data_IF_854472108035
#
_entry.id   IF_854472108035
#
_cell.length_a   1.000
_cell.length_b   1.000
_cell.length_c   1.000
_cell.angle_alpha   90.00
_cell.angle_beta   90.00
_cell.angle_gamma   90.00
#
_symmetry.space_group_name_H-M   'P 1'
#
loop_
_entity.id
_entity.type
_entity.pdbx_description
1 polymer ?
#
# COMPACT_ATOMS: atom_id res chain seq x y z
N UNK A 1 -15.26 10.90 13.19
CA UNK A 1 -15.59 11.06 14.01
C UNK A 1 -14.41 10.84 14.94
N UNK A 2 -12.97 10.56 14.23
CA UNK A 2 -11.95 11.68 14.35
C UNK A 2 -11.20 12.57 13.23
N UNK A 3 -9.94 12.96 13.65
CA UNK A 3 -9.15 13.46 12.90
C UNK A 3 -7.49 13.20 12.53
N UNK A 4 -6.82 13.00 11.20
CA UNK A 4 -5.82 12.71 10.89
C UNK A 4 -5.67 12.52 9.39
N UNK A 5 -4.53 12.01 8.69
CA UNK A 5 -4.34 12.14 7.40
C UNK A 5 -4.59 10.65 6.68
N UNK A 6 -4.70 10.72 5.22
CA UNK A 6 -4.90 9.65 5.15
C UNK A 6 -3.97 9.60 3.31
N UNK A 7 -3.35 9.11 2.28
CA UNK A 7 -2.70 9.03 1.56
C UNK A 7 -3.92 8.51 0.43
N UNK A 8 -4.04 8.85 -0.71
CA UNK A 8 -4.82 8.56 -1.61
C UNK A 8 -3.70 7.80 -3.06
N UNK A 9 -4.53 7.26 -4.12
CA UNK A 9 -3.49 6.21 -5.08
C UNK A 9 -2.67 7.24 -5.84
N UNK A 10 -3.26 8.56 -6.30
CA UNK A 10 -2.34 9.28 -6.63
C UNK A 10 -1.34 9.79 -5.70
N UNK A 11 -0.96 9.17 -4.62
CA UNK A 11 -0.11 9.49 -3.62
C UNK A 11 -0.05 11.33 -2.97
N UNK A 12 -1.23 11.85 -2.99
CA UNK A 12 -1.58 13.09 -2.39
C UNK A 12 -2.01 12.87 -0.91
N UNK A 13 -1.77 13.57 -0.17
CA UNK A 13 -1.99 13.09 1.11
C UNK A 13 -3.27 14.52 1.76
N UNK A 14 -4.11 14.06 2.37
CA UNK A 14 -5.05 14.74 2.41
C UNK A 14 -5.62 14.79 4.26
N UNK A 15 -5.38 15.88 5.08
CA UNK A 15 -6.14 15.99 5.92
C UNK A 15 -7.58 15.98 6.60
N UNK A 16 -8.00 15.24 7.74
CA UNK A 16 -9.26 15.01 7.63
C UNK A 16 -9.82 15.42 9.14
N UNK A 17 -10.42 16.55 9.37
CA UNK A 17 -11.30 16.63 10.08
C UNK A 17 -11.89 16.25 10.62
N UNK A 18 -12.28 16.45 12.08
CA UNK A 18 -13.04 15.56 13.03
C UNK A 18 -15.00 16.50 12.84
N UNK A 19 -15.04 15.65 12.37
CA UNK A 19 -16.90 16.41 11.78
C UNK A 19 -18.07 16.08 13.18
N UNK A 20 -17.97 14.91 13.70
CA UNK A 20 -19.09 14.73 14.67
C UNK A 20 -17.78 13.99 16.56
N UNK A 21 -18.26 13.98 17.17
CA UNK A 21 -17.62 12.96 18.58
C UNK A 21 -18.39 11.75 17.79
N UNK A 22 -17.39 10.84 18.64
CA UNK A 22 -17.63 9.58 18.37
C UNK A 22 -19.26 9.11 19.04
N UNK A 23 -19.86 7.83 18.19
CA UNK A 23 -21.62 8.17 19.25
C UNK A 23 -20.93 7.05 20.04
N UNK A 24 -22.33 6.65 20.99
CA UNK A 24 -21.65 5.61 21.88
C UNK A 24 -20.81 5.73 23.30
N UNK A 25 -20.47 4.82 23.64
CA UNK A 25 -19.13 4.45 24.09
C UNK A 25 -17.95 4.38 22.77
N UNK A 26 -18.43 4.59 21.56
CA UNK A 26 -16.95 4.55 20.67
C UNK A 26 -16.06 5.58 20.98
N UNK A 27 -14.77 5.17 20.71
CA UNK A 27 -13.49 6.04 20.80
C UNK A 27 -12.60 6.14 19.30
N UNK A 28 -11.89 6.89 19.31
CA UNK A 28 -10.80 6.72 17.90
C UNK A 28 -9.71 5.77 18.02
N UNK A 29 -9.39 4.91 17.12
CA UNK A 29 -7.94 3.65 17.40
C UNK A 29 -7.25 4.57 18.21
N UNK A 30 -6.91 5.36 18.26
CA UNK A 30 -5.28 5.96 18.77
C UNK A 30 -5.74 6.60 20.17
N UNK A 31 -6.66 6.65 20.46
CA UNK A 31 -7.17 6.80 22.36
C UNK A 31 -7.30 5.14 22.91
N UNK A 32 -7.53 4.28 21.82
CA UNK A 32 -8.07 2.99 22.29
C UNK A 32 -6.69 2.18 22.26
N UNK A 33 -5.56 2.45 21.75
CA UNK A 33 -4.07 1.92 21.36
C UNK A 33 -3.60 2.61 22.78
N UNK A 34 -4.00 4.00 22.84
CA UNK A 34 -3.24 4.70 24.43
C UNK A 34 -3.69 4.01 25.07
N UNK A 35 -4.95 3.79 26.07
CA UNK A 35 -5.41 3.32 26.95
C UNK A 35 -4.73 1.46 26.96
N UNK A 36 -4.74 1.03 26.21
CA UNK A 36 -3.99 0.05 26.08
C UNK A 36 -2.51 -0.53 26.26
N UNK A 37 -2.34 0.62 25.33
CA UNK A 37 -0.66 1.00 26.32
C UNK A 37 -0.25 1.30 27.86
N UNK A 38 -1.14 2.21 27.96
CA UNK A 38 -1.16 2.49 29.92
C UNK A 38 -1.67 1.61 30.37
N UNK A 39 -2.60 0.63 30.27
CA UNK A 39 -3.20 -0.56 30.99
C UNK A 39 -1.82 -1.89 31.02
N UNK A 40 -0.96 -1.52 29.61
CA UNK A 40 0.26 -3.00 29.50
C UNK A 40 1.35 -2.47 30.20
N UNK A 41 1.54 -0.89 30.79
CA UNK A 41 2.67 -0.41 31.17
C UNK A 41 3.44 0.74 30.44
N UNK A 42 3.46 0.66 28.68
CA UNK A 42 4.28 1.28 27.92
C UNK A 42 4.10 2.66 27.40
N UNK A 43 3.21 3.19 27.88
CA UNK A 43 2.54 4.38 27.64
C UNK A 43 3.42 5.72 27.37
N UNK A 44 4.98 5.85 27.87
CA UNK A 44 5.66 6.80 28.37
C UNK A 44 5.98 6.46 26.61
N UNK A 45 6.50 4.69 26.00
CA UNK A 45 7.47 4.95 24.99
C UNK A 45 6.68 4.61 23.74
N UNK A 46 4.95 4.45 24.10
CA UNK A 46 4.02 4.80 23.20
C UNK A 46 4.22 6.00 22.34
N UNK A 47 4.30 7.13 23.53
CA UNK A 47 3.89 8.69 23.00
C UNK A 47 5.19 8.96 23.14
N UNK A 48 6.52 8.52 22.44
CA UNK A 48 7.63 8.66 22.27
C UNK A 48 8.66 9.60 23.26
N UNK A 49 7.88 8.84 24.90
CA UNK A 49 8.23 10.06 26.03
C UNK A 49 9.67 9.50 26.61
N UNK A 50 10.86 10.05 26.56
CA UNK A 50 12.26 9.85 27.02
C UNK A 50 13.17 11.25 27.12
N UNK A 51 14.09 11.11 28.41
CA UNK A 51 14.75 11.96 28.94
C UNK A 51 14.51 12.88 29.38
N UNK A 52 13.19 13.10 29.71
CA UNK A 52 12.06 14.12 30.14
C UNK A 52 11.52 15.05 28.64
N UNK A 53 11.68 14.57 27.63
CA UNK A 53 11.12 15.34 26.52
C UNK A 53 9.72 13.91 25.86
N UNK A 54 8.67 14.56 25.57
CA UNK A 54 7.67 13.32 24.68
C UNK A 54 7.45 14.19 23.18
N UNK A 55 7.56 13.42 22.44
CA UNK A 55 7.20 13.50 21.08
C UNK A 55 6.10 13.84 20.74
N UNK A 56 4.60 12.69 21.34
CA UNK A 56 3.23 12.80 20.72
C UNK A 56 2.94 13.34 22.40
N UNK A 57 1.97 14.81 22.44
CA UNK A 57 1.28 15.50 23.37
C UNK A 57 -0.24 14.42 23.56
N UNK A 58 -0.36 14.23 24.56
CA UNK A 58 -1.71 13.67 25.34
C UNK A 58 -2.71 14.51 25.93
N UNK A 59 -4.19 14.28 25.48
CA UNK A 59 -4.84 15.72 25.70
C UNK A 59 -5.88 14.91 26.20
N UNK A 60 -6.64 15.43 27.05
CA UNK A 60 -8.27 14.94 27.85
C UNK A 60 -9.26 15.02 26.95
N UNK A 61 -9.51 14.58 26.42
CA UNK A 61 -10.96 15.31 25.18
C UNK A 61 -12.84 15.63 26.09
N UNK A 62 -13.70 15.92 26.31
CA UNK A 62 -14.34 16.21 26.87
C UNK A 62 -15.52 14.74 26.94
N UNK A 63 -15.34 13.97 26.57
CA UNK A 63 -16.17 12.90 26.73
C UNK A 63 -15.23 11.76 27.77
N UNK A 64 -14.26 12.74 28.65
CA UNK A 64 -13.48 11.94 29.71
C UNK A 64 -12.25 10.91 29.44
N UNK A 65 -11.81 10.29 28.45
CA UNK A 65 -10.79 9.76 27.76
C UNK A 65 -9.62 10.88 27.38
N UNK A 66 -8.39 10.08 27.28
CA UNK A 66 -6.92 10.79 26.87
C UNK A 66 -6.74 10.18 25.63
N UNK A 67 -6.44 11.12 24.81
CA UNK A 67 -6.45 11.03 23.17
C UNK A 67 -5.00 11.57 23.06
N UNK A 68 -4.25 10.74 22.34
CA UNK A 68 -3.71 11.25 21.57
C UNK A 68 -3.38 12.29 20.39
N UNK A 69 -2.21 13.25 20.35
CA UNK A 69 -2.72 14.24 19.37
C UNK A 69 -1.75 14.18 17.92
N UNK A 70 -2.89 13.70 16.97
CA UNK A 70 -2.68 13.40 15.90
C UNK A 70 -2.09 13.84 15.17
N UNK A 71 -2.41 15.32 15.48
CA UNK A 71 -1.27 16.29 14.32
C UNK A 71 0.67 16.00 14.92
N UNK A 72 0.69 15.93 16.02
CA UNK A 72 1.83 15.12 16.39
C UNK A 72 2.73 13.70 16.32
N UNK A 73 1.60 12.79 16.18
CA UNK A 73 1.93 11.53 15.41
C UNK A 73 1.92 11.31 13.90
N UNK A 74 1.27 12.30 13.21
CA UNK A 74 1.72 12.34 11.83
C UNK A 74 3.23 13.34 11.89
N UNK A 75 3.87 14.19 12.60
CA UNK A 75 5.22 14.84 12.63
C UNK A 75 5.95 13.44 13.44
N UNK A 76 5.83 12.90 13.99
CA UNK A 76 6.71 12.09 14.53
C UNK A 76 6.87 10.74 13.29
N UNK A 77 5.78 10.42 12.62
CA UNK A 77 6.20 9.88 11.60
C UNK A 77 7.06 10.26 10.20
N UNK A 78 6.89 11.75 9.79
CA UNK A 78 7.69 12.36 9.01
C UNK A 78 9.01 12.49 9.27
N UNK A 79 9.45 12.29 10.97
CA UNK A 79 10.70 12.53 11.23
C UNK A 79 11.44 11.10 11.37
N UNK A 80 10.60 9.97 11.14
CA UNK A 80 11.13 8.71 11.20
C UNK A 80 11.49 8.12 9.36
N UNK A 81 10.93 9.21 8.65
CA UNK A 81 10.32 8.47 6.93
C UNK A 81 11.53 9.13 6.15
N UNK A 82 12.60 9.66 5.87
CA UNK A 82 13.65 10.57 5.42
C UNK A 82 14.01 9.33 4.29
N UNK A 83 13.91 8.38 4.15
CA UNK A 83 14.79 7.46 3.21
C UNK A 83 13.34 6.74 1.76
N UNK A 84 12.34 7.33 2.35
CA UNK A 84 11.18 7.18 1.61
C UNK A 84 10.63 8.49 1.23
N UNK A 85 10.85 9.68 1.60
CA UNK A 85 10.60 11.21 1.62
C UNK A 85 9.24 11.69 1.86
N UNK A 86 8.34 11.11 3.29
CA UNK A 86 7.39 11.70 3.71
C UNK A 86 7.47 12.28 4.36
N UNK A 87 8.55 13.14 4.28
CA UNK A 87 8.86 14.14 5.36
C UNK A 87 8.18 15.71 5.19
N UNK A 88 8.05 16.20 4.07
CA UNK A 88 7.98 17.30 4.31
C UNK A 88 6.16 17.90 4.10
N UNK A 89 5.77 16.71 4.51
CA UNK A 89 4.35 16.95 4.80
C UNK A 89 3.83 17.25 6.22
N UNK A 90 4.03 18.53 6.54
CA UNK A 90 3.91 18.54 8.21
C UNK A 90 1.90 18.92 8.47
N UNK A 91 1.22 18.68 9.16
CA UNK A 91 0.09 19.22 9.66
C UNK A 91 -0.10 20.55 9.10
N UNK A 92 0.95 21.46 9.30
CA UNK A 92 0.13 22.63 8.83
C UNK A 92 -0.16 22.82 7.67
N UNK A 93 0.89 22.66 6.54
CA UNK A 93 0.45 22.49 5.24
C UNK A 93 -0.44 22.20 4.28
N UNK A 94 -0.62 20.49 5.29
CA UNK A 94 -1.72 19.87 4.74
C UNK A 94 -2.94 20.47 5.10
N UNK A 95 -3.22 21.04 5.86
CA UNK A 95 -3.86 21.41 6.73
C UNK A 95 -4.72 23.15 5.78
N UNK A 96 -3.73 23.93 5.42
CA UNK A 96 -3.88 25.14 4.72
C UNK A 96 -4.06 24.39 3.28
N UNK A 97 -3.64 23.21 2.86
CA UNK A 97 -4.21 22.69 1.00
C UNK A 97 -5.68 22.52 1.41
N UNK A 98 -5.77 21.53 2.77
CA UNK A 98 -7.43 21.08 2.89
C UNK A 98 -8.71 22.44 3.04
N UNK A 99 -7.78 23.64 3.57
CA UNK A 99 -9.00 25.08 3.86
C UNK A 99 -8.54 25.83 2.22
N UNK A 100 -7.99 25.36 1.26
CA UNK A 100 -7.85 26.23 0.08
C UNK A 100 -7.80 25.53 -1.12
N UNK A 101 -8.79 24.49 -0.67
CA UNK A 101 -8.51 23.50 -2.20
C UNK A 101 -8.36 24.38 -3.72
N UNK A 102 -9.56 25.51 -3.77
CA UNK A 102 -9.60 26.49 -4.52
C UNK A 102 -8.40 27.46 -4.94
N UNK A 103 -7.12 27.01 -4.09
CA UNK A 103 -5.91 27.62 -5.02
C UNK A 103 -5.02 26.68 -5.92
N UNK A 104 -5.36 25.97 -6.17
CA UNK A 104 -4.80 24.14 -6.94
C UNK A 104 -5.63 24.13 -8.12
N UNK A 105 -5.03 24.57 -9.43
CA UNK A 105 -5.60 24.02 -10.86
C UNK A 105 -5.55 22.41 -10.97
N UNK A 106 -7.40 22.24 -11.11
CA UNK A 106 -7.67 20.89 -11.20
C UNK A 106 -6.90 19.84 -12.17
N UNK A 107 -6.34 20.33 -12.53
CA UNK A 107 -5.73 19.33 -14.11
C UNK A 107 -4.25 19.01 -13.55
N UNK A 108 -3.36 19.88 -13.03
CA UNK A 108 -1.86 20.02 -12.75
C UNK A 108 -1.81 19.89 -11.34
N UNK A 109 -3.29 20.15 -10.24
CA UNK A 109 -3.29 20.32 -8.93
C UNK A 109 -1.74 20.83 -8.42
N UNK A 110 -1.46 22.29 -9.06
CA UNK A 110 -0.12 23.23 -9.01
C UNK A 110 -1.13 24.02 -8.62
N UNK A 111 -0.59 24.87 -7.26
CA UNK A 111 -0.95 26.46 -6.99
C UNK A 111 0.22 27.12 -8.05
N UNK A 112 -0.02 28.40 -8.54
CA UNK A 112 0.93 28.90 -9.01
C UNK A 112 0.48 30.33 -8.68
N UNK A 113 -0.09 30.70 -7.78
CA UNK A 113 -1.02 31.86 -6.99
C UNK A 113 -0.30 32.44 -5.84
N UNK A 114 0.22 33.40 -5.21
CA UNK A 114 0.61 33.52 -3.83
C UNK A 114 -1.22 33.78 -2.89
N UNK A 115 -1.17 31.97 -2.51
CA UNK A 115 -2.41 31.87 -1.27
C UNK A 115 -1.92 31.76 -0.01
N UNK A 116 -1.75 32.77 1.10
CA UNK A 116 -1.67 32.43 1.98
C UNK A 116 -2.76 31.81 2.55
N UNK A 117 -2.44 30.92 3.55
CA UNK A 117 -3.39 30.44 4.53
C UNK A 117 -3.52 31.21 5.61
N UNK A 118 -4.92 31.83 5.95
CA UNK A 118 -5.61 32.61 7.30
C UNK A 118 -4.85 31.96 8.29
N UNK A 119 -4.92 30.66 8.68
CA UNK A 119 -4.83 30.25 9.93
C UNK A 119 -3.27 29.94 10.05
N UNK A 120 -2.77 29.40 9.08
CA UNK A 120 -0.97 28.80 9.36
C UNK A 120 -0.03 30.10 8.85
N UNK A 121 -0.38 30.67 8.14
CA UNK A 121 0.33 31.87 7.60
C UNK A 121 0.99 30.98 6.47
N UNK A 122 0.91 29.78 6.13
CA UNK A 122 1.71 29.56 5.00
C UNK A 122 1.54 29.76 3.30
N UNK A 123 2.41 30.32 2.38
CA UNK A 123 2.11 30.35 1.23
C UNK A 123 2.28 29.13 0.28
N UNK A 124 1.06 28.59 -0.12
CA UNK A 124 1.18 27.56 -0.95
C UNK A 124 1.67 27.87 -2.17
N UNK A 125 1.77 28.78 -2.65
CA UNK A 125 2.34 29.15 -4.27
C UNK A 125 3.69 28.74 -4.32
N UNK A 126 3.50 27.27 -5.65
CA UNK A 126 4.43 26.10 -5.88
C UNK A 126 4.34 24.75 -5.89
N UNK A 127 3.42 24.69 -3.97
CA UNK A 127 2.94 23.28 -3.83
C UNK A 127 2.19 22.44 -4.97
N UNK A 128 2.00 21.31 -5.01
CA UNK A 128 1.02 20.44 -5.70
C UNK A 128 0.18 20.08 -4.22
N UNK A 129 -1.25 19.48 -4.96
CA UNK A 129 -2.32 19.67 -3.67
C UNK A 129 -1.87 18.61 -3.12
N UNK A 130 -1.95 18.23 -1.93
CA UNK A 130 -1.75 17.17 -0.93
C UNK A 130 -0.42 16.84 -0.77
N UNK A 131 0.67 17.46 -1.31
CA UNK A 131 2.00 17.22 -1.39
C UNK A 131 2.38 15.43 -1.77
N UNK A 132 1.81 15.58 -3.12
CA UNK A 132 2.54 14.04 -3.57
C UNK A 132 3.64 13.93 -3.18
N UNK A 133 3.55 12.68 -3.00
CA UNK A 133 4.72 11.31 -2.43
C UNK A 133 5.98 11.53 -3.55
N UNK A 134 7.22 11.64 -3.61
CA UNK A 134 8.13 12.21 -2.39
C UNK A 134 7.89 13.56 -1.82
N UNK A 135 7.73 13.84 -1.08
CA UNK A 135 8.00 15.43 -0.47
C UNK A 135 9.18 15.74 0.45
N UNK A 136 10.40 15.83 0.14
CA UNK A 136 11.46 15.54 1.10
C UNK A 136 11.60 17.06 1.61
N UNK A 137 12.76 17.01 2.73
CA UNK A 137 13.25 18.34 3.52
C UNK A 137 12.41 17.93 4.78
N UNK A 138 12.59 19.31 5.74
CA UNK A 138 11.87 19.68 6.53
C UNK A 138 10.50 20.46 5.72
N UNK A 139 9.35 20.88 6.73
CA UNK A 139 8.55 21.52 6.00
C UNK A 139 9.09 23.22 5.68
N UNK A 140 9.55 23.64 6.13
CA UNK A 140 10.41 25.04 6.26
C UNK A 140 10.86 24.97 4.76
N UNK A 141 12.11 23.68 4.01
CA UNK A 141 12.75 23.40 3.10
C UNK A 141 11.26 23.61 1.81
N UNK A 142 10.19 23.40 1.83
CA UNK A 142 8.94 23.81 1.07
C UNK A 142 9.23 22.99 -0.33
N UNK A 143 9.66 21.96 -0.33
CA UNK A 143 9.02 20.84 -1.43
C UNK A 143 8.00 20.98 -1.58
N UNK A 144 7.39 20.61 -2.73
CA UNK A 144 6.39 20.76 -3.21
C UNK A 144 5.22 19.78 -3.50
N UNK A 145 6.61 18.38 -3.36
CA UNK A 145 5.84 17.13 -3.73
C UNK A 145 5.77 16.54 -4.98
N UNK A 146 5.88 15.45 -5.53
CA UNK A 146 6.71 14.61 -6.37
C UNK A 146 5.35 13.89 -7.72
N UNK A 147 4.52 15.15 -7.96
CA UNK A 147 3.22 14.25 -8.53
C UNK A 147 3.78 13.14 -9.63
N UNK A 148 4.78 13.21 -10.65
CA UNK A 148 5.67 12.22 -11.50
C UNK A 148 6.95 12.12 -11.39
N UNK A 149 6.89 10.78 -10.78
CA UNK A 149 8.28 10.36 -10.36
C UNK A 149 9.32 10.28 -11.47
N UNK A 150 10.15 10.57 -11.36
CA UNK A 150 11.84 10.42 -12.54
C UNK A 150 11.70 11.34 -13.46
N UNK A 151 10.64 12.24 -13.63
CA UNK A 151 10.56 14.04 -14.54
C UNK A 151 11.99 14.51 -14.26
N UNK A 152 12.98 14.25 -14.95
CA UNK A 152 13.96 15.23 -15.61
C UNK A 152 14.02 16.28 -15.86
N UNK A 153 12.63 16.53 -16.26
CA UNK A 153 12.35 17.89 -17.26
C UNK A 153 12.28 19.43 -16.13
N UNK A 154 12.22 18.58 -14.58
CA UNK A 154 12.00 19.67 -13.95
C UNK A 154 13.27 19.70 -13.09
N UNK A 155 13.43 20.67 -12.38
CA UNK A 155 14.31 20.82 -11.27
C UNK A 155 13.71 20.15 -9.66
N UNK A 156 14.59 19.89 -9.43
CA UNK A 156 14.13 18.67 -7.80
C UNK A 156 13.48 19.23 -6.65
N UNK A 157 13.85 21.01 -6.45
CA UNK A 157 12.96 21.45 -5.93
C UNK A 157 11.40 21.63 -6.44
N UNK A 158 11.00 21.06 -7.77
CA UNK A 158 10.05 21.78 -8.30
C UNK A 158 9.32 20.57 -8.68
N UNK A 159 9.26 19.42 -7.99
CA UNK A 159 8.77 18.08 -8.04
C UNK A 159 9.47 17.03 -9.05
N UNK A 160 10.78 17.91 -9.63
CA UNK A 160 10.74 17.05 -10.28
C UNK A 160 12.44 15.87 -9.91
N UNK A 161 12.84 14.71 -10.75
CA UNK A 161 13.94 13.89 -10.25
C UNK A 161 14.06 12.49 -11.27
N UNK A 162 15.22 12.16 -10.25
CA UNK A 162 15.79 10.40 -11.19
C UNK A 162 15.49 9.63 -10.29
N UNK A 163 16.51 8.24 -11.37
CA UNK A 163 16.13 7.48 -10.80
C UNK A 163 17.22 7.06 -9.67
N UNK A 164 17.11 6.46 -8.68
CA UNK A 164 17.37 6.08 -7.33
C UNK A 164 19.14 5.23 -7.60
N UNK A 165 19.90 5.61 -6.74
CA UNK A 165 21.24 4.58 -6.99
C UNK A 165 20.78 3.60 -5.53
N UNK A 166 19.97 2.56 -5.32
CA UNK A 166 19.64 1.72 -4.51
C UNK A 166 20.51 0.40 -4.71
N UNK A 167 21.20 0.19 -5.99
CA UNK A 167 21.60 -0.98 -5.97
C UNK A 167 23.31 -1.23 -6.37
N UNK A 168 23.76 -0.39 -5.63
CA UNK A 168 25.21 -0.10 -5.35
C UNK A 168 25.32 0.59 -6.76
N UNK A 169 26.97 0.89 -7.23
CA UNK A 169 27.26 1.63 -8.40
C UNK A 169 27.85 1.43 -9.64
N UNK A 170 28.06 -0.22 -9.23
CA UNK A 170 28.58 -1.03 -10.11
C UNK A 170 27.83 -2.43 -10.36
N UNK A 171 27.96 -3.28 -10.84
CA UNK A 171 27.53 -5.04 -11.11
C UNK A 171 28.42 -5.65 -12.45
N UNK A 172 29.17 -6.24 -12.03
CA UNK A 172 29.92 -7.26 -12.94
C UNK A 172 30.99 -6.54 -13.34
N UNK A 173 31.46 -5.70 -13.37
CA UNK A 173 32.16 -4.38 -14.32
C UNK A 173 31.46 -3.68 -14.61
N UNK A 174 30.40 -3.36 -14.65
CA UNK A 174 29.51 -2.32 -15.83
C UNK A 174 28.99 -1.67 -14.64
N UNK A 175 28.74 -0.25 -15.14
CA UNK A 175 28.52 0.88 -14.03
C UNK A 175 27.13 0.77 -14.05
N UNK A 176 26.02 0.78 -12.82
CA UNK A 176 24.90 1.47 -12.80
C UNK A 176 24.35 2.55 -12.77
N UNK A 177 25.67 3.55 -12.50
CA UNK A 177 24.97 4.65 -13.03
C UNK A 177 24.74 5.48 -13.73
N UNK A 178 24.00 6.51 -13.61
CA UNK A 178 23.43 7.42 -14.73
C UNK A 178 24.47 7.67 -16.05
N UNK A 179 23.56 7.36 -17.15
CA UNK A 179 24.65 7.78 -18.04
C UNK A 179 24.78 9.38 -17.95
N UNK A 180 25.60 10.06 -18.84
CA UNK A 180 26.13 11.85 -19.23
C UNK A 180 24.99 12.11 -19.77
N UNK A 181 24.23 13.32 -19.43
CA UNK A 181 23.23 14.14 -19.81
C UNK A 181 21.62 13.61 -18.88
N UNK A 182 21.85 12.68 -18.61
CA UNK A 182 20.79 11.76 -17.96
C UNK A 182 20.91 12.40 -15.88
N UNK A 183 20.07 13.65 -16.23
CA UNK A 183 20.01 14.17 -15.24
C UNK A 183 18.61 15.70 -14.77
N UNK A 184 18.42 15.59 -13.73
CA UNK A 184 17.28 17.01 -13.59
C UNK A 184 17.78 17.87 -13.85
N UNK A 185 16.97 19.17 -14.65
CA UNK A 185 17.04 20.29 -14.53
C UNK A 185 17.56 21.28 -13.02
N UNK A 186 18.78 22.07 -13.70
CA UNK A 186 19.70 22.54 -13.30
C UNK A 186 20.20 21.78 -11.90
N UNK A 187 20.81 20.51 -12.19
CA UNK A 187 21.62 19.69 -11.27
C UNK A 187 23.18 20.29 -11.34
N UNK A 188 23.70 20.32 -10.38
CA UNK A 188 25.05 20.84 -10.72
C UNK A 188 26.19 19.40 -11.39
N UNK A 189 25.89 18.19 -10.44
CA UNK A 189 26.00 16.62 -11.24
C UNK A 189 25.30 16.55 -12.55
N UNK A 190 25.75 16.46 -13.58
CA UNK A 190 25.02 16.06 -14.79
C UNK A 190 25.39 14.76 -14.81
N UNK A 191 25.90 13.78 -14.90
CA UNK A 191 26.31 12.52 -14.78
C UNK A 191 25.60 11.60 -13.98
N UNK A 192 25.72 10.13 -13.55
CA UNK A 192 25.77 9.66 -12.43
C UNK A 192 26.15 9.69 -11.50
N UNK A 193 25.68 9.48 -10.03
CA UNK A 193 26.68 9.86 -8.70
C UNK A 193 25.89 8.51 -7.93
N UNK A 194 26.44 9.35 -6.73
CA UNK A 194 26.07 7.62 -5.37
C UNK A 194 25.54 8.24 -4.93
N UNK A 195 24.94 7.80 -3.81
CA UNK A 195 24.00 8.23 -2.26
C UNK A 195 24.77 9.35 -2.14
N UNK A 196 24.33 10.44 -1.29
CA UNK A 196 25.01 11.39 -0.42
C UNK A 196 25.37 10.94 0.73
N UNK A 197 26.66 11.13 1.22
CA UNK A 197 27.31 11.12 2.51
C UNK A 197 28.22 12.12 2.66
N UNK A 198 28.53 12.16 4.35
CA UNK A 198 29.54 13.02 4.49
C UNK A 198 30.72 13.13 3.85
N UNK A 199 31.25 12.10 3.74
CA UNK A 199 32.53 12.02 2.36
C UNK A 199 32.45 12.28 1.39
N UNK A 200 31.26 12.52 0.63
CA UNK A 200 31.15 12.72 -0.70
C UNK A 200 30.67 14.18 -0.58
N UNK A 201 30.25 15.11 0.33
CA UNK A 201 29.66 16.07 0.44
C UNK A 201 31.06 17.13 0.72
N UNK A 202 31.97 16.24 1.47
CA UNK A 202 33.48 17.18 1.98
C UNK A 202 34.02 16.82 0.71
N UNK A 203 34.19 16.07 -0.06
CA UNK A 203 34.75 16.34 -1.35
C UNK A 203 34.58 16.67 -2.59
N UNK A 204 32.99 17.02 -2.56
CA UNK A 204 32.15 18.12 -3.28
C UNK A 204 32.68 19.60 -2.80
N UNK A 205 32.89 19.73 -1.45
CA UNK A 205 33.17 21.11 -0.87
C UNK A 205 31.70 21.22 -0.56
N UNK A 206 30.65 20.74 -0.54
CA UNK A 206 29.62 21.22 -0.41
C UNK A 206 29.12 21.26 1.37
N UNK A 207 29.87 20.80 2.00
CA UNK A 207 29.46 20.44 3.44
C UNK A 207 30.26 21.72 4.58
N UNK A 208 30.32 22.81 3.48
CA UNK A 208 30.56 23.62 4.46
C UNK A 208 29.24 25.23 4.20
N UNK A 209 28.53 24.45 3.36
CA UNK A 209 27.44 24.77 3.20
C UNK A 209 25.99 24.27 4.15
N UNK A 210 26.20 23.40 4.97
CA UNK A 210 25.83 23.10 6.24
C UNK A 210 25.99 24.11 7.58
N UNK A 211 24.85 24.18 7.95
CA UNK A 211 25.18 25.24 9.43
C UNK A 211 26.25 24.11 10.22
N UNK A 212 26.27 24.63 11.47
CA UNK A 212 27.30 24.00 12.04
C UNK A 212 26.55 23.28 12.88
N UNK A 213 25.45 23.32 13.34
CA UNK A 213 24.56 22.46 13.98
C UNK A 213 24.21 21.30 13.19
N UNK A 214 23.78 21.20 11.82
CA UNK A 214 24.09 20.33 10.59
C UNK A 214 25.28 19.23 10.69
N UNK A 215 25.95 20.36 10.29
CA UNK A 215 27.63 19.92 10.39
C UNK A 215 28.00 18.20 11.17
N UNK A 216 27.28 19.30 12.66
CA UNK A 216 27.65 18.35 13.96
C UNK A 216 26.82 16.76 13.99
N UNK A 217 25.33 17.08 13.25
CA UNK A 217 24.35 16.56 13.36
C UNK A 217 24.86 15.04 12.02
N UNK A 218 25.32 15.27 10.91
CA UNK A 218 25.30 14.99 9.52
C UNK A 218 26.92 14.08 9.82
N UNK A 219 27.66 14.25 10.73
CA UNK A 219 29.27 14.07 10.24
C UNK A 219 29.06 12.00 10.87
N UNK A 220 30.37 11.88 9.72
CA UNK A 220 29.90 10.01 10.21
C UNK A 220 28.67 9.32 9.55
N UNK A 221 27.85 10.50 9.19
CA UNK A 221 26.43 9.69 8.10
C UNK A 221 25.92 9.98 6.72
N UNK A 222 25.18 9.62 6.55
CA UNK A 222 24.53 9.79 5.33
C UNK A 222 23.13 10.40 5.18
N UNK A 223 22.66 10.60 4.18
CA UNK A 223 21.81 11.75 3.73
C UNK A 223 19.94 10.52 4.72
N UNK A 224 20.40 9.42 4.59
CA UNK A 224 19.11 8.62 4.97
C UNK A 224 19.35 8.73 7.01
N UNK A 225 20.38 8.84 7.52
CA UNK A 225 20.57 8.94 9.01
C UNK A 225 20.47 10.16 9.32
N UNK A 226 20.71 11.66 8.68
CA UNK A 226 21.38 12.70 8.98
C UNK A 226 19.77 13.40 9.05
N UNK A 227 19.61 13.11 10.55
CA UNK A 227 18.04 13.29 11.01
C UNK A 227 18.11 15.28 11.17
N UNK A 228 18.62 16.00 11.10
CA UNK A 228 19.05 17.38 10.83
C UNK A 228 18.22 17.72 9.04
N UNK A 229 18.41 17.14 8.24
CA UNK A 229 17.71 16.96 6.94
C UNK A 229 19.24 17.56 6.35
N UNK A 230 20.31 18.31 6.86
CA UNK A 230 21.10 19.22 6.50
C UNK A 230 21.76 18.75 4.66
N UNK A 231 22.09 17.59 4.50
CA UNK A 231 22.69 16.84 3.51
C UNK A 231 21.28 17.18 2.16
N UNK A 232 20.10 16.55 2.83
CA UNK A 232 19.33 16.90 1.69
C UNK A 232 19.09 17.91 1.28
N UNK A 233 19.16 19.13 2.27
CA UNK A 233 18.62 20.34 2.35
C UNK A 233 20.21 20.82 1.18
N UNK A 234 20.80 20.52 1.26
CA UNK A 234 22.14 21.10 0.81
C UNK A 234 22.19 20.43 -0.69
N UNK A 235 22.16 19.25 -0.82
CA UNK A 235 21.89 18.45 -1.97
C UNK A 235 21.26 19.12 -2.78
N UNK A 236 19.96 19.06 -2.70
CA UNK A 236 18.25 19.66 -3.54
C UNK A 236 18.03 20.86 -4.10
N UNK A 237 18.37 21.88 -2.75
CA UNK A 237 18.14 22.76 -2.69
C UNK A 237 19.49 23.92 -3.49
N UNK A 238 20.22 23.46 -3.34
CA UNK A 238 21.83 24.34 -3.53
C UNK A 238 22.57 23.62 -5.16
N UNK A 239 22.02 22.33 -5.08
CA UNK A 239 22.62 21.96 -6.09
C UNK A 239 22.01 20.91 -7.07
N UNK A 240 20.68 21.21 -6.69
CA UNK A 240 19.97 20.61 -7.46
C UNK A 240 19.55 18.93 -7.79
N UNK A 241 20.74 18.13 -7.28
CA UNK A 241 20.70 17.12 -7.03
C UNK A 241 19.38 15.99 -5.73
N UNK A 242 19.44 14.84 -6.05
CA UNK A 242 18.65 14.26 -5.58
C UNK A 242 19.79 13.49 -4.02
N UNK A 243 19.42 13.33 -3.16
CA UNK A 243 20.24 12.68 -2.20
C UNK A 243 20.58 11.59 -2.09
N UNK A 244 19.59 10.62 -2.96
CA UNK A 244 20.02 8.75 -2.82
C UNK A 244 20.42 8.56 -4.27
N UNK A 245 21.21 10.08 -4.34
CA UNK A 245 22.38 9.32 -6.22
C UNK A 245 21.39 9.45 -7.80
N UNK A 246 22.03 9.17 -8.72
CA UNK A 246 21.61 8.98 -9.35
C UNK A 246 21.93 7.41 -10.71
N UNK A 247 20.78 6.88 -10.73
CA UNK A 247 21.61 5.79 -11.52
C UNK A 247 20.75 5.35 -12.15
N UNK A 248 20.27 4.41 -13.34
CA UNK A 248 19.81 3.47 -14.46
C UNK A 248 18.76 2.73 -13.75
N UNK A 249 17.47 2.87 -14.69
CA UNK A 249 16.39 2.16 -14.37
C UNK A 249 16.59 0.39 -14.44
N UNK A 250 16.61 -0.80 -13.78
CA UNK A 250 16.51 -1.63 -14.38
C UNK A 250 15.39 -2.48 -14.62
N UNK A 251 15.43 -3.61 -15.66
CA UNK A 251 14.74 -4.28 -16.58
C UNK A 251 15.21 -5.74 -15.62
N UNK A 252 16.31 -5.86 -15.24
CA UNK A 252 17.22 -7.47 -14.57
C UNK A 252 17.24 -7.53 -13.63
N UNK A 253 16.41 -8.29 -13.05
CA UNK A 253 16.39 -8.07 -11.35
C UNK A 253 17.02 -9.83 -11.05
N UNK A 254 18.95 -8.85 -10.72
CA UNK A 254 19.53 -10.64 -10.47
C UNK A 254 19.26 -11.03 -9.08
N UNK A 255 18.44 -10.30 -8.42
CA UNK A 255 18.18 -10.65 -7.25
C UNK A 255 17.09 -11.57 -6.84
N UNK A 256 16.28 -11.33 -7.89
CA UNK A 256 14.84 -12.31 -7.59
C UNK A 256 14.83 -14.06 -8.37
N UNK A 257 14.12 -15.06 -7.72
CA UNK A 257 13.96 -15.85 -8.38
C UNK A 257 14.26 -16.33 -10.21
N UNK A 258 13.76 -15.46 -10.35
CA UNK A 258 13.17 -15.09 -12.15
C UNK A 258 13.55 -13.54 -12.26
N UNK A 259 14.87 -13.72 -12.64
CA UNK A 259 15.64 -11.98 -13.00
C UNK A 259 14.72 -11.20 -14.48
N UNK A 260 13.90 -11.87 -14.70
CA UNK A 260 13.20 -11.17 -15.92
C UNK A 260 11.79 -11.82 -15.96
N UNK A 261 10.58 -11.58 -16.55
CA UNK A 261 9.71 -12.16 -16.25
C UNK A 261 9.21 -13.47 -17.31
N UNK A 262 9.05 -14.54 -16.44
CA UNK A 262 8.28 -15.75 -17.27
C UNK A 262 7.48 -16.20 -16.43
N UNK A 263 6.65 -16.93 -17.93
CA UNK A 263 5.71 -17.82 -17.51
C UNK A 263 5.76 -19.05 -16.91
N UNK A 264 5.00 -18.92 -15.81
CA UNK A 264 4.92 -19.78 -14.79
C UNK A 264 3.37 -20.26 -14.75
N UNK A 265 2.99 -21.99 -14.51
CA UNK A 265 1.85 -22.31 -13.94
C UNK A 265 1.57 -21.98 -12.78
N UNK A 266 0.09 -21.53 -12.07
CA UNK A 266 -0.12 -21.57 -11.08
C UNK A 266 0.33 -22.92 -9.55
N UNK A 267 0.36 -23.08 -8.85
CA UNK A 267 0.15 -23.63 -7.69
C UNK A 267 -0.54 -25.14 -7.72
N UNK A 268 -1.88 -24.69 -8.35
CA UNK A 268 -3.21 -25.78 -8.95
C UNK A 268 -3.57 -25.39 -10.26
N UNK A 269 -3.08 -25.81 -11.51
CA UNK A 269 -3.57 -25.57 -12.95
C UNK A 269 -4.50 -27.26 -13.21
N UNK A 270 -5.43 -26.44 -14.07
CA UNK A 270 -6.04 -28.05 -14.78
C UNK A 270 -5.29 -28.54 -15.75
N UNK A 271 -4.78 -27.80 -16.45
CA UNK A 271 -3.74 -27.45 -17.54
C UNK A 271 -2.25 -28.78 -16.94
N UNK A 272 -1.81 -30.40 -16.64
CA UNK A 272 -1.19 -31.01 -16.81
C UNK A 272 0.87 -30.73 -17.90
N UNK A 273 -0.12 -30.39 -18.68
CA UNK A 273 0.87 -30.14 -20.04
C UNK A 273 1.84 -28.74 -19.62
N UNK A 274 0.87 -27.68 -19.82
CA UNK A 274 1.04 -26.65 -19.14
C UNK A 274 2.13 -26.35 -18.28
N UNK A 275 1.80 -26.81 -17.16
CA UNK A 275 2.41 -27.29 -15.69
C UNK A 275 4.16 -28.18 -16.04
N UNK A 276 4.22 -29.08 -16.90
CA UNK A 276 5.35 -29.53 -17.17
C UNK A 276 6.24 -28.68 -18.33
N UNK A 277 5.78 -28.00 -18.90
CA UNK A 277 6.04 -26.42 -19.56
C UNK A 277 6.83 -25.27 -18.72
N UNK A 278 6.17 -24.93 -17.70
CA UNK A 278 5.92 -24.43 -17.22
C UNK A 278 5.89 -24.12 -15.85
N UNK A 279 6.73 -24.87 -15.40
CA UNK A 279 6.42 -25.13 -13.29
C UNK A 279 6.68 -24.12 -12.34
N UNK A 280 5.98 -24.23 -11.79
CA UNK A 280 6.28 -23.67 -10.39
C UNK A 280 7.54 -23.52 -9.99
N UNK A 281 7.72 -22.63 -9.05
CA UNK A 281 9.58 -22.85 -8.29
C UNK A 281 9.40 -23.61 -7.39
N UNK A 282 10.85 -24.23 -7.24
CA UNK A 282 11.42 -25.10 -6.60
C UNK A 282 11.05 -24.38 -4.47
N UNK A 283 10.57 -25.50 -3.78
CA UNK A 283 10.25 -25.21 -2.32
C UNK A 283 11.59 -24.34 -1.49
N UNK A 284 11.22 -23.75 -0.68
CA UNK A 284 12.05 -23.29 0.09
C UNK A 284 11.91 -23.61 1.64
N UNK A 285 12.65 -24.44 2.21
CA UNK A 285 12.70 -24.64 3.36
C UNK A 285 12.39 -23.44 4.57
N UNK A 286 13.39 -22.39 4.15
CA UNK A 286 13.50 -21.16 4.66
C UNK A 286 12.82 -19.91 3.86
N UNK A 287 11.53 -19.19 4.31
CA UNK A 287 11.14 -18.32 3.56
C UNK A 287 10.55 -17.50 4.42
N UNK A 288 10.58 -16.16 4.92
CA UNK A 288 10.10 -15.69 5.81
C UNK A 288 9.74 -16.15 7.03
N UNK A 289 10.84 -16.83 7.64
CA UNK A 289 10.66 -17.69 8.33
C UNK A 289 10.26 -19.23 8.27
N UNK A 290 9.05 -19.24 7.56
CA UNK A 290 8.25 -20.48 7.23
C UNK A 290 9.05 -21.49 6.03
N UNK A 291 8.76 -23.00 6.35
CA UNK A 291 8.21 -23.34 5.36
C UNK A 291 7.24 -23.21 3.93
N UNK A 292 8.23 -23.19 2.31
CA UNK A 292 6.75 -22.38 1.74
C UNK A 292 6.98 -23.39 0.43
N UNK A 293 5.71 -23.84 0.21
CA UNK A 293 6.07 -25.15 -1.01
C UNK A 293 5.38 -24.50 -2.13
N UNK A 294 6.19 -25.14 -3.05
CA UNK A 294 5.95 -24.99 -4.37
C UNK A 294 5.80 -26.12 -5.37
N UNK A 295 6.84 -26.04 -6.18
CA UNK A 295 7.06 -27.86 -6.78
C UNK A 295 6.48 -28.66 -6.40
N UNK A 296 6.11 -29.19 -4.96
CA UNK A 296 5.95 -30.07 -4.27
C UNK A 296 4.54 -30.32 -3.71
N UNK A 297 3.98 -29.61 -3.90
CA UNK A 297 2.24 -29.23 -4.06
C UNK A 297 1.77 -29.53 -5.29
N UNK A 298 2.75 -28.53 -6.75
CA UNK A 298 2.03 -28.65 -8.10
C UNK A 298 2.28 -30.00 -8.34
N UNK A 299 3.46 -30.72 -8.50
CA UNK A 299 3.98 -32.11 -8.94
C UNK A 299 2.27 -33.09 -7.76
N UNK A 300 2.60 -33.14 -6.42
CA UNK A 300 1.16 -33.83 -5.53
C UNK A 300 -0.19 -33.93 -6.59
N UNK A 301 0.05 -32.70 -7.17
CA UNK A 301 -1.71 -32.02 -7.59
C UNK A 301 -1.27 -31.99 -9.43
N UNK A 302 -1.06 -32.70 -9.91
CA UNK A 302 -1.04 -32.50 -11.46
C UNK A 302 -1.93 -33.21 -12.16
N UNK A 303 -2.73 -33.82 -11.40
CA UNK A 303 -3.83 -34.47 -12.37
C UNK A 303 -4.76 -33.80 -11.62
N UNK A 304 -4.61 -32.76 -11.10
CA UNK A 304 -6.42 -32.05 -10.48
C UNK A 304 -7.24 -31.43 -10.61
N UNK A 305 -6.98 -31.26 -12.64
CA UNK A 305 -8.22 -30.87 -13.64
C UNK A 305 -9.02 -31.89 -13.50
N UNK A 306 -8.92 -33.81 -13.34
CA UNK A 306 -9.64 -34.43 -13.17
C UNK A 306 -10.72 -33.84 -12.06
N UNK A 307 -10.53 -34.04 -10.94
CA UNK A 307 -11.48 -33.62 -10.27
C UNK A 307 -11.75 -31.97 -10.05
N UNK A 308 -11.39 -31.31 -10.12
CA UNK A 308 -11.44 -29.96 -10.23
C UNK A 308 -11.21 -29.25 -11.67
N UNK A 309 -12.33 -29.06 -12.31
CA UNK A 309 -11.98 -28.72 -14.05
C UNK A 309 -12.14 -27.44 -13.69
N UNK A 310 -12.43 -26.79 -13.45
CA UNK A 310 -12.87 -25.52 -13.56
C UNK A 310 -11.97 -24.58 -12.74
N UNK A 311 -11.79 -23.16 -13.21
CA UNK A 311 -10.65 -22.12 -12.86
C UNK A 311 -11.70 -21.72 -12.34
N UNK A 312 -11.26 -21.13 -10.93
CA UNK A 312 -11.89 -20.22 -10.12
C UNK A 312 -10.87 -19.03 -9.86
N UNK A 313 -11.77 -17.92 -9.83
CA UNK A 313 -10.93 -16.46 -9.99
C UNK A 313 -11.95 -15.63 -8.80
N UNK A 314 -11.39 -15.10 -7.95
CA UNK A 314 -12.15 -14.02 -6.90
C UNK A 314 -11.85 -12.51 -7.42
N UNK A 315 -13.00 -11.38 -7.42
CA UNK A 315 -13.11 -10.38 -7.34
C UNK A 315 -14.04 -9.40 -6.88
N UNK A 316 -13.92 -8.06 -6.93
CA UNK A 316 -14.77 -7.00 -6.35
C UNK A 316 -15.83 -6.72 -7.26
N UNK A 317 -17.01 -6.17 -6.08
CA UNK A 317 -18.43 -5.85 -6.97
C UNK A 317 -18.37 -4.54 -7.13
N UNK A 318 -19.24 -3.91 -7.25
CA UNK A 318 -19.01 -2.33 -7.60
C UNK A 318 -19.73 -1.14 -6.34
N UNK A 319 -21.01 -2.48 -5.87
CA UNK A 319 -21.94 -2.08 -4.58
C UNK A 319 -21.32 -2.03 -3.45
N UNK A 320 -20.03 -2.70 -3.10
CA UNK A 320 -18.82 -3.22 -1.77
C UNK A 320 -17.71 -2.90 -2.01
N UNK A 321 -17.25 -2.43 -0.72
CA UNK A 321 -15.81 -1.94 -0.80
C UNK A 321 -15.03 -2.93 0.37
N UNK A 322 -13.85 -3.57 -0.11
CA UNK A 322 -12.74 -4.26 0.92
C UNK A 322 -13.54 -5.75 1.15
N UNK A 323 -13.53 -6.00 2.37
CA UNK A 323 -14.48 -7.53 2.32
C UNK A 323 -16.10 -7.31 2.61
N UNK A 324 -16.71 -6.39 2.49
CA UNK A 324 -17.74 -5.86 2.51
C UNK A 324 -18.63 -5.88 3.94
N UNK A 325 -17.67 -5.46 4.64
CA UNK A 325 -18.54 -5.30 6.07
C UNK A 325 -19.01 -4.36 5.77
N UNK A 326 -18.60 -2.52 6.35
CA UNK A 326 -18.76 -1.39 6.48
C UNK A 326 -20.26 -1.26 5.10
N UNK A 327 -20.08 -2.20 4.01
CA UNK A 327 -20.95 -1.83 3.02
C UNK A 327 -22.16 -2.68 2.69
N UNK A 328 -21.88 -3.59 3.26
CA UNK A 328 -22.95 -5.34 3.49
C UNK A 328 -23.85 -4.71 4.29
N UNK A 329 -23.34 -3.76 5.45
CA UNK A 329 -23.89 -3.66 7.03
C UNK A 329 -25.00 -2.01 6.49
N UNK A 330 -25.13 -1.72 5.43
CA UNK A 330 -25.54 -0.41 5.01
C UNK A 330 -26.77 -0.81 4.05
N UNK A 331 -28.04 -0.67 4.18
CA UNK A 331 -29.24 -0.96 3.91
C UNK A 331 -28.96 -0.80 2.38
N UNK A 332 -28.76 0.59 1.67
CA UNK A 332 -28.96 0.65 0.24
C UNK A 332 -28.45 0.20 -0.15
N UNK A 333 -26.57 0.06 0.03
CA UNK A 333 -25.93 -0.59 -0.98
C UNK A 333 -26.42 -2.44 -0.65
N UNK A 334 -26.65 -2.71 0.71
CA UNK A 334 -26.91 -4.28 0.63
C UNK A 334 -28.13 -4.48 -0.36
N UNK A 335 -29.12 -3.67 -0.79
CA UNK A 335 -29.98 -3.68 -1.61
C UNK A 335 -29.97 -4.17 -2.83
N UNK A 336 -28.81 -2.93 -3.30
CA UNK A 336 -28.10 -3.29 -4.94
C UNK A 336 -27.62 -4.93 -5.24
N UNK A 337 -26.89 -5.76 -4.06
CA UNK A 337 -26.42 -7.01 -3.87
C UNK A 337 -26.89 -7.76 -3.05
N UNK A 338 -27.89 -8.92 -3.02
CA UNK A 338 -28.33 -9.10 -2.36
C UNK A 338 -27.51 -10.68 -1.23
N UNK A 339 -27.39 -11.59 -2.69
CA UNK A 339 -26.89 -12.75 -2.76
C UNK A 339 -25.45 -12.87 -3.26
N UNK A 340 -24.90 -13.71 -2.28
CA UNK A 340 -23.61 -14.21 -2.86
C UNK A 340 -23.60 -15.17 -3.83
N UNK A 341 -22.95 -15.40 -4.42
CA UNK A 341 -22.97 -15.91 -6.19
C UNK A 341 -21.75 -16.35 -7.05
N UNK A 342 -21.79 -17.39 -7.89
CA UNK A 342 -20.94 -17.72 -8.38
C UNK A 342 -21.22 -17.50 -9.42
N UNK A 343 -20.40 -16.76 -10.57
CA UNK A 343 -20.47 -16.61 -12.17
C UNK A 343 -20.19 -18.16 -12.83
N UNK A 344 -20.90 -18.51 -13.65
CA UNK A 344 -20.50 -20.34 -14.10
C UNK A 344 -20.86 -19.31 -15.24
N UNK A 345 -19.66 -20.37 -16.50
CA UNK A 345 -20.77 -19.79 -18.10
C UNK A 345 -21.26 -20.87 -18.16
N UNK A 346 -22.73 -20.76 -19.01
CA UNK A 346 -24.10 -21.42 -19.64
C UNK A 346 -23.79 -23.17 -19.79
N UNK A 347 -22.76 -23.44 -20.54
CA UNK A 347 -22.20 -24.15 -20.91
C UNK A 347 -21.67 -25.32 -20.03
N UNK A 348 -20.88 -25.04 -18.86
CA UNK A 348 -20.43 -25.00 -17.68
C UNK A 348 -21.56 -25.77 -17.03
N UNK A 349 -22.50 -25.15 -16.73
CA UNK A 349 -23.76 -25.09 -16.05
C UNK A 349 -24.35 -26.26 -16.32
N UNK A 350 -24.75 -26.37 -17.67
CA UNK A 350 -25.66 -27.26 -18.47
C UNK A 350 -25.04 -28.73 -17.89
N UNK A 351 -23.67 -28.80 -18.66
CA UNK A 351 -23.12 -29.85 -18.30
C UNK A 351 -23.01 -30.46 -16.78
N UNK A 352 -23.12 -29.85 -15.81
CA UNK A 352 -23.28 -30.11 -14.71
C UNK A 352 -24.88 -29.97 -13.85
N UNK A 353 -26.00 -29.72 -14.40
CA UNK A 353 -27.20 -29.28 -14.73
C UNK A 353 -27.57 -28.48 -13.47
N UNK A 354 -27.06 -27.64 -14.25
CA UNK A 354 -26.90 -26.06 -12.64
C UNK A 354 -27.86 -25.36 -13.23
N UNK A 355 -29.18 -24.81 -12.72
CA UNK A 355 -29.62 -23.66 -13.06
C UNK A 355 -29.49 -22.62 -12.54
N UNK A 356 -29.54 -21.39 -13.21
CA UNK A 356 -29.33 -19.59 -12.59
C UNK A 356 -30.30 -19.78 -11.10
N UNK A 357 -29.86 -18.93 -10.27
CA UNK A 357 -30.27 -18.44 -8.86
C UNK A 357 -30.11 -20.12 -8.50
N UNK A 358 -29.57 -20.93 -8.87
CA UNK A 358 -29.97 -22.57 -7.87
C UNK A 358 -28.79 -22.00 -6.50
N UNK A 359 -28.76 -23.00 -5.49
CA UNK A 359 -27.63 -23.00 -4.47
C UNK A 359 -26.99 -23.94 -5.32
N UNK A 360 -25.51 -24.05 -5.01
CA UNK A 360 -24.48 -24.66 -5.37
C UNK A 360 -23.63 -25.04 -4.32
N UNK A 361 -22.91 -26.22 -4.74
CA UNK A 361 -21.34 -25.91 -4.03
C UNK A 361 -20.17 -25.78 -4.65
N UNK A 362 -19.39 -24.87 -4.48
CA UNK A 362 -18.45 -24.85 -4.76
C UNK A 362 -16.72 -25.12 -3.67
N UNK A 363 -16.32 -26.57 -4.54
CA UNK A 363 -15.64 -27.58 -3.84
C UNK A 363 -14.00 -26.96 -4.15
N UNK A 364 -13.41 -26.87 -3.38
CA UNK A 364 -11.52 -26.58 -3.90
C UNK A 364 -10.74 -27.66 -3.62
N UNK A 365 -9.31 -27.87 -3.97
CA UNK A 365 -8.34 -28.20 -3.23
C UNK A 365 -8.28 -28.68 -1.93
N UNK A 366 -8.64 -27.94 -1.44
CA UNK A 366 -8.57 -27.95 0.32
C UNK A 366 -9.53 -29.18 1.26
N UNK A 367 -10.30 -29.02 0.15
CA UNK A 367 -11.35 -30.14 0.69
C UNK A 367 -12.35 -29.38 1.24
N UNK A 368 -12.31 -27.80 1.13
CA UNK A 368 -13.11 -26.77 1.71
C UNK A 368 -14.20 -26.92 0.65
N UNK A 369 -15.61 -26.54 0.95
CA UNK A 369 -16.67 -25.90 0.02
C UNK A 369 -17.38 -24.64 0.59
N UNK A 370 -18.14 -23.90 -0.52
CA UNK A 370 -18.87 -22.83 0.23
C UNK A 370 -20.34 -23.25 -0.49
N UNK A 371 -21.02 -22.41 0.25
CA UNK A 371 -22.66 -22.51 -0.50
C UNK A 371 -22.68 -21.53 -1.18
N UNK A 372 -23.27 -20.70 -2.45
CA UNK A 372 -23.73 -20.25 -2.87
C UNK A 372 -24.30 -19.81 -3.79
N UNK A 373 -25.36 -18.80 -5.01
CA UNK A 373 -26.19 -18.86 -5.70
C UNK A 373 -25.46 -18.81 -7.09
N UNK A 374 -25.73 -19.89 -8.55
CA UNK A 374 -25.34 -19.74 -9.38
C UNK A 374 -25.27 -18.48 -10.25
N UNK A 375 -25.10 -17.70 -10.34
CA UNK A 375 -25.26 -16.79 -11.78
C UNK A 375 -24.68 -17.12 -13.37
N UNK A 376 -25.94 -17.89 -14.07
CA UNK A 376 -25.66 -18.44 -15.75
C UNK A 376 -24.97 -17.21 -16.42
N UNK A 377 -23.89 -16.80 -16.76
CA UNK A 377 -23.49 -15.70 -17.32
C UNK A 377 -22.25 -16.16 -18.74
N UNK A 378 -22.55 -15.46 -19.73
CA UNK A 378 -21.30 -15.28 -20.58
C UNK A 378 -19.87 -14.66 -20.52
N UNK A 379 -20.18 -13.93 -19.24
CA UNK A 379 -19.12 -12.67 -18.99
C UNK A 379 -17.89 -13.54 -18.44
N UNK A 380 -17.38 -14.91 -18.10
CA UNK A 380 -16.74 -15.80 -17.90
C UNK A 380 -16.76 -16.66 -19.26
N UNK A 381 -15.93 -17.12 -19.32
CA UNK A 381 -15.17 -17.84 -20.38
C UNK A 381 -15.63 -19.53 -19.89
N UNK A 382 -15.73 -20.68 -20.64
CA UNK A 382 -16.15 -21.71 -20.58
C UNK A 382 -14.53 -21.96 -19.76
N UNK A 383 -14.98 -23.37 -19.08
CA UNK A 383 -13.89 -23.77 -18.01
C UNK A 383 -13.47 -22.42 -16.66
N UNK A 384 -14.18 -21.64 -16.85
CA UNK A 384 -13.77 -20.10 -15.34
C UNK A 384 -14.96 -20.14 -15.12
N UNK A 385 -15.04 -20.03 -13.54
CA UNK A 385 -15.72 -19.14 -12.82
C UNK A 385 -15.31 -18.28 -12.01
N UNK A 386 -16.33 -17.18 -11.79
CA UNK A 386 -15.83 -15.59 -10.59
C UNK A 386 -16.81 -15.84 -9.80
N UNK A 387 -16.01 -15.29 -8.44
CA UNK A 387 -16.95 -15.37 -7.06
C UNK A 387 -16.42 -13.98 -6.56
N UNK A 388 -17.38 -13.10 -5.99
CA UNK A 388 -17.27 -11.83 -5.05
C UNK A 388 -16.53 -12.44 -3.95
N UNK A 389 -15.61 -11.19 -3.52
CA UNK A 389 -14.67 -11.55 -2.43
C UNK A 389 -15.68 -11.00 -1.23
N UNK A 390 -16.60 -9.93 -0.98
CA UNK A 390 -17.26 -9.05 0.16
C UNK A 390 -18.22 -9.90 0.73
N UNK A 391 -18.23 -11.32 0.55
CA UNK A 391 -19.34 -11.72 1.80
C UNK A 391 -18.72 -12.24 2.63
N UNK A 392 -19.34 -12.37 3.86
CA UNK A 392 -19.41 -13.61 5.32
C UNK A 392 -20.23 -13.43 6.15
N UNK A 393 -20.29 -14.07 6.92
CA UNK A 393 -21.26 -14.68 7.84
C UNK A 393 -22.01 -16.00 7.64
N UNK A 394 -21.54 -16.90 6.09
CA UNK A 394 -21.81 -18.21 6.41
C UNK A 394 -20.21 -18.92 6.76
N UNK A 395 -20.78 -20.21 6.67
CA UNK A 395 -19.03 -21.06 7.27
C UNK A 395 -20.09 -22.48 6.14
N UNK A 396 -19.25 -22.56 5.26
CA UNK A 396 -19.88 -23.93 4.81
C UNK A 396 -20.94 -24.43 5.10
N UNK A 397 -22.21 -22.96 4.77
CA UNK A 397 -23.16 -23.86 4.26
C UNK A 397 -24.35 -23.17 5.64
N UNK A 398 -23.23 -23.17 6.50
CA UNK A 398 -24.20 -22.51 7.84
C UNK A 398 -24.11 -21.35 7.92
N UNK A 399 -25.08 -20.05 8.35
CA UNK A 399 -25.52 -19.03 8.59
C UNK A 399 -25.45 -18.82 10.16
N UNK A 400 -24.07 -17.99 10.04
CA UNK A 400 -23.31 -17.84 11.69
C UNK A 400 -24.06 -16.64 12.75
N UNK A 401 -25.38 -16.43 12.03
CA UNK A 401 -25.87 -15.07 12.32
C UNK A 401 -26.40 -15.05 14.08
N UNK A 402 -26.45 -16.27 14.90
CA UNK A 402 -26.45 -16.41 16.20
C UNK A 402 -24.62 -16.08 16.86
N UNK A 403 -23.99 -15.91 15.84
CA UNK A 403 -22.59 -15.56 16.52
C UNK A 403 -22.70 -13.94 16.49
N UNK A 404 -23.39 -13.56 16.13
CA UNK A 404 -23.17 -12.04 16.14
C UNK A 404 -24.02 -11.33 16.91
N UNK A 405 -23.50 -10.38 17.63
CA UNK A 405 -24.32 -9.34 18.80
C UNK A 405 -25.45 -9.10 18.03
N UNK A 406 -26.57 -8.86 19.01
CA UNK A 406 -28.21 -8.75 18.41
C UNK A 406 -28.60 -7.31 17.84
N UNK A 407 -28.45 -7.18 16.68
CA UNK A 407 -28.53 -6.10 15.96
C UNK A 407 -27.22 -5.60 15.43
N UNK A 408 -26.40 -6.49 15.39
CA UNK A 408 -25.06 -6.35 15.10
C UNK A 408 -24.27 -6.99 13.81
N UNK A 409 -25.57 -8.00 13.21
CA UNK A 409 -25.42 -8.48 11.92
C UNK A 409 -25.36 -8.15 10.68
N UNK A 410 -24.60 -7.93 9.52
CA UNK A 410 -24.41 -7.29 8.33
C UNK A 410 -25.89 -7.74 7.84
N UNK A 411 -26.22 -6.91 7.17
CA UNK A 411 -27.72 -6.90 6.46
C UNK A 411 -27.70 -7.82 5.53
N UNK A 412 -26.64 -7.97 4.63
CA UNK A 412 -26.43 -9.20 3.64
C UNK A 412 -25.13 -10.15 4.41
N UNK A 413 -25.39 -11.42 4.36
CA UNK A 413 -24.41 -12.67 4.77
C UNK A 413 -24.24 -13.20 3.63
N UNK A 414 -22.80 -14.17 3.27
CA UNK A 414 -22.77 -15.24 2.64
C UNK A 414 -20.95 -15.71 2.76
N UNK A 415 -20.66 -16.46 1.76
CA UNK A 415 -19.52 -17.69 1.90
C UNK A 415 -18.58 -16.21 2.49
N UNK A 416 -17.03 -16.29 3.01
CA UNK A 416 -16.03 -16.08 2.77
C UNK A 416 -14.99 -16.96 1.55
N UNK A 417 -15.25 -16.17 0.31
CA UNK A 417 -14.52 -17.14 -0.98
C UNK A 417 -13.00 -17.52 -0.49
N UNK A 418 -12.43 -16.93 0.56
CA UNK A 418 -11.02 -17.19 1.08
C UNK A 418 -11.65 -18.85 1.58
N UNK A 419 -12.52 -19.16 2.25
CA UNK A 419 -12.74 -20.77 2.60
C UNK A 419 -11.86 -21.42 1.91
N UNK A 420 -12.64 -21.48 0.13
CA UNK A 420 -12.46 -21.81 -0.88
C UNK A 420 -11.28 -21.80 -1.46
N UNK A 421 -10.27 -20.48 -1.24
CA UNK A 421 -9.24 -20.03 -1.83
C UNK A 421 -7.95 -21.10 -2.02
N UNK A 422 -6.53 -21.12 -2.51
CA UNK A 422 -5.36 -21.90 -2.36
C UNK A 422 -4.33 -21.59 -1.09
N UNK A 423 -3.98 -22.55 -1.32
CA UNK A 423 -2.08 -22.46 -0.40
C UNK A 423 -1.13 -21.46 -1.02
N UNK A 424 -1.05 -21.67 -2.54
CA UNK A 424 -0.27 -20.60 -3.15
C UNK A 424 0.02 -19.25 -2.75
N UNK A 425 1.93 -18.92 -3.27
CA UNK A 425 2.20 -17.65 -2.80
C UNK A 425 3.53 -17.32 -3.87
N UNK A 426 2.96 -15.80 -3.82
CA UNK A 426 4.26 -15.02 -4.58
C UNK A 426 5.81 -15.90 -4.16
N UNK A 427 6.58 -15.58 -4.92
CA UNK A 427 8.02 -16.29 -4.57
C UNK A 427 8.83 -14.93 -4.27
N UNK A 428 8.43 -14.18 -4.01
CA UNK A 428 9.57 -12.67 -3.25
C UNK A 428 8.46 -12.13 -2.30
N UNK A 429 7.11 -12.02 -2.40
CA UNK A 429 5.93 -11.33 -0.91
C UNK A 429 5.13 -11.44 -0.83
N UNK A 430 5.57 -13.80 -0.50
CA UNK A 430 4.34 -14.00 0.12
C UNK A 430 3.11 -13.47 -0.04
N UNK A 431 2.64 -12.60 -1.07
CA UNK A 431 1.08 -12.42 -1.34
C UNK A 431 0.70 -13.56 -1.81
N UNK A 432 -0.30 -14.03 -1.25
CA UNK A 432 -1.25 -15.39 -1.74
C UNK A 432 -1.94 -15.47 -2.94
N UNK A 433 -2.39 -16.67 -3.55
CA UNK A 433 -2.52 -16.52 -4.93
C UNK A 433 -4.15 -16.67 -5.13
N UNK A 434 -4.47 -15.33 -4.59
CA UNK A 434 -6.05 -15.63 -4.53
C UNK A 434 -6.92 -15.39 -5.72
N UNK A 435 -6.31 -14.97 -6.65
CA UNK A 435 -6.42 -14.92 -8.35
C UNK A 435 -6.64 -15.93 -9.12
N UNK A 436 -5.83 -17.01 -8.94
CA UNK A 436 -5.96 -18.48 -9.56
C UNK A 436 -5.96 -19.70 -8.74
N UNK A 437 -7.10 -19.72 -8.65
CA UNK A 437 -7.18 -21.42 -8.17
C UNK A 437 -8.22 -22.69 -8.91
N UNK A 438 -8.52 -23.88 -8.79
CA UNK A 438 -9.67 -24.21 -9.49
C UNK A 438 -10.57 -24.88 -8.81
N UNK A 439 -11.79 -25.00 -9.11
CA UNK A 439 -12.51 -26.28 -8.09
C UNK A 439 -13.67 -26.95 -9.06
N UNK A 440 -14.52 -27.11 -8.27
CA UNK A 440 -15.41 -28.23 -8.67
C UNK A 440 -17.33 -27.78 -8.27
N UNK A 441 -17.99 -27.12 -9.70
CA UNK A 441 -19.11 -26.55 -9.13
C UNK A 441 -20.19 -28.05 -9.31
N UNK A 442 -21.21 -28.03 -7.94
CA UNK A 442 -22.34 -28.94 -8.84
C UNK A 442 -23.44 -28.69 -7.53
N UNK A 443 -24.34 -29.32 -8.06
CA UNK A 443 -26.02 -28.67 -7.31
C UNK A 443 -26.53 -28.77 -5.82
N UNK A 444 -26.47 -28.10 -4.66
CA UNK A 444 -26.36 -27.76 -3.84
C UNK A 444 -27.42 -28.78 -2.58
#
# INVERSE_FOLDING_TARGET
>A
ECAGSCTASNRSIQWREKVIEPLFESRPDHAIMYDFAKRMGFADQFVGKRDGAQNIAVIKVAAGYEEPVVEDVLREINKGTWTIGYTGQSPERLKAHMRNMNAFDVRTLRCTTDVIDKETGYNMNGDYFGLPWPCYGTPEMKHPGSPNLYDTSKHVMEGGGNFRANFGVERDGVSLLAEDGSHSVGADITTGYPEFDHVLMKKLGWWVELTEAEQKAAEGKNWKTDLSGGIIRVAMKNHGCHPFGNAKARAVVWNFPDPVPIHREPIYSPRPDLVAKYPSHEDRKTFWRLPTLYKSVQDKNKDIGKQFPLILTSGRLVEYEGGGDETRSNPWLAELQQENFVEINPKDAEARGIKNNQFVWVHSPTGAKIKVKSLLTERVASGTTFIPFHFAGWWQGADLLDKYPKGAAPIVRGEAVNTATTYGYDSVTMMQESKTTVCQVVAA
#
